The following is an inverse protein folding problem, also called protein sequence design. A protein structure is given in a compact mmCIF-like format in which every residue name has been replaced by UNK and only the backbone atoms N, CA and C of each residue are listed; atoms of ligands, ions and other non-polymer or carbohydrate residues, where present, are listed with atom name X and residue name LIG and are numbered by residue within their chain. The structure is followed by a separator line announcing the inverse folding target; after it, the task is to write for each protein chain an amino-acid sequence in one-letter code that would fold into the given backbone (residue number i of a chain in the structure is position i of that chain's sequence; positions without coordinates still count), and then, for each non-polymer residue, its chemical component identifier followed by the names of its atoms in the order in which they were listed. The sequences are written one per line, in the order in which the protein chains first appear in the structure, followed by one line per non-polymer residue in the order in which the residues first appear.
data_IF_592109166205
#
_entry.id   IF_592109166205
#
_cell.length_a   1.000
_cell.length_b   1.000
_cell.length_c   1.000
_cell.angle_alpha   90.00
_cell.angle_beta   90.00
_cell.angle_gamma   90.00
#
_symmetry.space_group_name_H-M   'P 1'
#
loop_
_entity.id
_entity.type
_entity.pdbx_description
1 polymer ?
#
# COMPACT_ATOMS: atom_id res chain seq x y z
N UNK A 1 1.45 26.19 16.61
CA UNK A 1 3.05 25.87 16.68
C UNK A 1 3.99 26.65 16.43
N UNK A 2 5.35 26.95 17.38
CA UNK A 2 6.02 27.82 17.47
C UNK A 2 7.25 27.44 16.13
N UNK A 3 7.52 28.33 14.99
CA UNK A 3 8.39 28.05 14.53
C UNK A 3 9.26 27.37 14.10
N UNK A 4 10.18 27.29 15.05
CA UNK A 4 11.26 26.66 15.67
C UNK A 4 10.90 24.81 15.95
N UNK A 5 10.21 24.76 16.43
CA UNK A 5 9.43 23.51 17.10
C UNK A 5 8.93 22.99 15.91
N UNK A 6 8.78 23.34 14.73
CA UNK A 6 8.16 23.34 13.31
C UNK A 6 9.63 22.55 12.57
N UNK A 7 10.61 23.51 12.44
CA UNK A 7 11.58 23.05 12.10
C UNK A 7 12.63 22.28 12.29
N UNK A 8 12.23 22.25 13.63
CA UNK A 8 13.27 21.11 14.63
C UNK A 8 12.36 19.73 14.04
N UNK A 9 10.80 19.80 14.04
CA UNK A 9 10.55 18.23 13.79
C UNK A 9 10.55 17.68 12.29
N UNK A 10 10.52 18.41 11.50
CA UNK A 10 11.49 18.89 10.15
C UNK A 10 12.69 17.55 9.56
N UNK A 11 13.59 18.43 10.35
CA UNK A 11 14.89 17.90 10.56
C UNK A 11 14.90 16.39 10.86
N UNK A 12 14.54 16.24 12.29
CA UNK A 12 14.68 15.13 12.20
C UNK A 12 13.86 13.83 11.84
N UNK A 13 12.80 14.03 11.01
CA UNK A 13 12.03 13.42 9.90
C UNK A 13 12.54 12.88 8.96
N UNK A 14 13.45 14.05 8.22
CA UNK A 14 13.97 13.90 7.23
C UNK A 14 15.58 13.02 7.83
N UNK A 15 15.88 13.28 8.57
CA UNK A 15 17.30 12.29 9.17
C UNK A 15 16.76 10.55 9.70
N UNK A 16 15.43 10.43 10.00
CA UNK A 16 14.68 9.63 10.16
C UNK A 16 14.40 8.54 8.73
N UNK A 17 13.86 8.99 8.11
CA UNK A 17 13.37 8.50 6.74
C UNK A 17 14.92 8.22 5.88
N UNK A 18 15.51 9.16 6.05
CA UNK A 18 17.03 8.96 5.77
C UNK A 18 18.13 7.70 5.99
N UNK A 19 17.65 7.43 7.17
CA UNK A 19 18.15 6.38 7.75
C UNK A 19 17.54 5.17 7.70
N UNK A 20 15.89 5.67 7.93
CA UNK A 20 15.43 3.82 6.59
C UNK A 20 15.97 3.67 5.60
N UNK A 21 16.28 4.76 4.61
CA UNK A 21 16.35 4.29 3.34
C UNK A 21 17.72 3.93 2.99
N UNK A 22 18.98 4.57 4.01
CA UNK A 22 20.13 3.34 3.64
C UNK A 22 19.98 1.96 4.39
N UNK A 23 19.00 2.03 5.41
CA UNK A 23 19.00 0.83 6.44
C UNK A 23 18.51 -0.51 4.82
N UNK A 24 17.05 -0.29 4.41
CA UNK A 24 16.63 -0.81 3.39
C UNK A 24 17.25 -1.13 2.31
N UNK A 25 18.09 0.39 1.80
CA UNK A 25 19.25 -0.13 0.43
C UNK A 25 20.46 -1.29 0.75
N UNK A 26 20.68 -1.30 2.00
CA UNK A 26 21.77 -2.06 2.56
C UNK A 26 21.10 -3.72 2.33
N UNK A 27 19.63 -3.60 2.88
CA UNK A 27 19.29 -4.84 3.78
C UNK A 27 18.81 -5.89 1.94
N UNK A 28 17.93 -4.54 0.62
CA UNK A 28 17.17 -4.79 -0.15
C UNK A 28 18.05 -5.18 -1.30
N UNK A 29 19.27 -3.97 -1.96
CA UNK A 29 20.02 -3.80 -2.74
C UNK A 29 20.71 -5.14 -3.32
N UNK A 30 20.89 -6.05 -2.58
CA UNK A 30 21.65 -7.48 -3.08
C UNK A 30 20.70 -8.46 -3.58
N UNK A 31 19.85 -8.64 -2.70
CA UNK A 31 18.35 -10.02 -3.10
C UNK A 31 17.89 -9.26 -4.26
N UNK A 32 17.84 -7.64 -4.72
CA UNK A 32 16.99 -7.17 -6.03
C UNK A 32 17.92 -7.71 -6.80
N UNK A 33 18.99 -7.67 -6.46
CA UNK A 33 20.71 -8.08 -7.76
C UNK A 33 20.15 -9.64 -7.82
N UNK A 34 20.17 -10.36 -6.91
CA UNK A 34 20.07 -12.18 -7.09
C UNK A 34 18.85 -12.18 -7.62
N UNK A 35 17.72 -12.09 -7.72
CA UNK A 35 16.27 -12.08 -8.06
C UNK A 35 16.20 -11.44 -9.41
N UNK A 36 17.13 -10.28 -9.91
CA UNK A 36 17.41 -10.18 -11.22
C UNK A 36 18.02 -11.06 -12.29
N UNK A 37 19.49 -11.55 -11.61
CA UNK A 37 20.19 -12.22 -12.02
C UNK A 37 18.91 -13.86 -12.59
N UNK A 38 18.59 -14.12 -11.08
CA UNK A 38 17.96 -15.60 -11.32
C UNK A 38 16.84 -15.43 -12.42
N UNK A 39 15.79 -14.14 -12.75
CA UNK A 39 15.26 -14.08 -13.89
C UNK A 39 15.68 -13.94 -15.40
N UNK A 40 17.24 -13.52 -15.31
CA UNK A 40 17.26 -13.76 -16.61
C UNK A 40 18.01 -14.83 -17.11
N UNK A 41 18.50 -15.49 -15.88
CA UNK A 41 18.59 -16.99 -16.61
C UNK A 41 17.48 -17.56 -16.92
N UNK A 42 16.82 -17.25 -15.62
CA UNK A 42 15.77 -18.42 -16.12
C UNK A 42 15.08 -17.98 -17.82
N UNK A 43 14.91 -16.91 -17.97
CA UNK A 43 14.76 -16.41 -19.67
C UNK A 43 15.23 -16.90 -20.53
N UNK A 44 16.76 -16.86 -20.56
CA UNK A 44 18.19 -17.58 -21.26
C UNK A 44 17.65 -19.19 -21.52
N UNK A 45 17.37 -19.77 -20.53
CA UNK A 45 17.23 -21.40 -20.24
C UNK A 45 16.45 -21.44 -21.24
N UNK A 46 14.85 -20.31 -20.89
CA UNK A 46 13.57 -20.79 -21.68
C UNK A 46 14.11 -20.47 -23.56
N UNK A 47 14.37 -19.72 -23.66
CA UNK A 47 15.24 -19.52 -24.86
C UNK A 47 15.97 -20.58 -25.77
N UNK A 48 17.12 -20.79 -24.94
CA UNK A 48 17.59 -21.78 -25.23
C UNK A 48 16.65 -23.15 -25.44
N UNK A 49 16.53 -23.59 -24.77
CA UNK A 49 14.98 -24.53 -24.76
C UNK A 49 14.05 -24.57 -25.79
N UNK A 50 13.58 -23.32 -25.94
CA UNK A 50 13.03 -23.22 -27.42
C UNK A 50 13.32 -21.97 -28.44
N UNK A 51 13.81 -22.38 -29.28
CA UNK A 51 14.73 -21.75 -30.33
C UNK A 51 13.75 -21.36 -31.14
N UNK A 52 12.25 -21.43 -31.48
CA UNK A 52 11.41 -21.02 -32.06
C UNK A 52 10.90 -19.33 -31.60
N UNK A 53 11.06 -19.16 -30.40
CA UNK A 53 10.59 -18.48 -29.64
C UNK A 53 11.35 -17.17 -29.80
N UNK A 54 10.82 -16.16 -30.57
CA UNK A 54 11.40 -14.55 -30.45
C UNK A 54 11.52 -13.87 -29.54
N UNK A 55 12.74 -13.71 -29.20
CA UNK A 55 13.05 -12.96 -27.47
C UNK A 55 12.19 -11.69 -27.65
N UNK A 56 12.38 -10.76 -28.50
CA UNK A 56 11.77 -9.66 -28.54
C UNK A 56 10.39 -10.20 -28.16
N UNK A 57 8.93 -10.84 -28.58
CA UNK A 57 7.88 -11.54 -28.61
C UNK A 57 7.92 -11.68 -27.25
N UNK A 58 8.76 -12.47 -26.69
CA UNK A 58 8.56 -13.07 -24.95
C UNK A 58 8.76 -11.68 -24.33
N UNK A 59 9.80 -11.24 -24.14
CA UNK A 59 9.48 -9.95 -23.53
C UNK A 59 8.25 -9.16 -23.25
N UNK A 60 7.68 -8.74 -24.33
CA UNK A 60 6.69 -8.11 -24.60
C UNK A 60 5.37 -9.11 -24.42
N UNK A 61 5.65 -10.12 -24.32
CA UNK A 61 4.25 -11.02 -23.39
C UNK A 61 4.72 -10.74 -21.57
N UNK A 62 5.70 -11.22 -21.45
CA UNK A 62 6.25 -11.07 -19.91
C UNK A 62 5.74 -9.52 -19.52
N UNK A 63 6.15 -8.24 -20.06
CA UNK A 63 5.89 -6.85 -19.67
C UNK A 63 4.09 -7.22 -19.86
N UNK A 64 3.58 -7.47 -20.81
CA UNK A 64 2.32 -7.43 -20.26
C UNK A 64 1.73 -8.38 -19.31
N UNK A 65 2.17 -9.54 -19.46
CA UNK A 65 2.04 -10.53 -17.99
C UNK A 65 2.19 -10.12 -16.48
N UNK A 66 3.41 -9.21 -16.42
CA UNK A 66 3.46 -8.31 -15.26
C UNK A 66 2.61 -7.73 -15.36
N UNK A 67 2.24 -6.51 -16.16
CA UNK A 67 1.31 -5.64 -15.37
C UNK A 67 -0.15 -6.05 -15.56
N UNK A 68 -0.63 -7.11 -16.13
CA UNK A 68 -1.87 -7.47 -16.07
C UNK A 68 -1.75 -8.69 -15.43
N UNK A 69 -0.31 -8.94 -13.99
CA UNK A 69 -0.57 -10.29 -13.73
C UNK A 69 -1.41 -10.94 -12.86
N UNK A 70 -2.49 -10.36 -12.58
CA UNK A 70 -3.54 -10.82 -11.73
C UNK A 70 -5.01 -11.67 -12.76
N UNK A 71 -4.96 -10.84 -14.53
CA UNK A 71 -5.47 -11.54 -14.98
C UNK A 71 -5.20 -12.61 -15.80
N UNK A 72 -3.48 -12.69 -15.50
CA UNK A 72 -2.81 -13.62 -16.08
C UNK A 72 -3.09 -14.90 -15.25
N UNK A 73 -3.05 -14.77 -13.82
CA UNK A 73 -3.68 -15.90 -13.37
C UNK A 73 -5.11 -16.45 -13.83
N UNK A 74 -6.04 -16.07 -14.14
CA UNK A 74 -7.29 -16.05 -14.93
C UNK A 74 -7.08 -17.28 -16.20
N UNK A 75 -5.86 -16.26 -16.99
CA UNK A 75 -6.02 -16.69 -18.24
C UNK A 75 -5.28 -18.21 -18.39
N UNK A 76 -4.48 -18.70 -17.05
CA UNK A 76 -3.56 -19.59 -17.28
C UNK A 76 -3.74 -20.88 -15.91
N UNK A 77 -4.42 -20.28 -14.79
CA UNK A 77 -4.93 -21.33 -13.87
C UNK A 77 -6.06 -21.96 -14.19
N UNK A 78 -6.72 -21.55 -14.95
CA UNK A 78 -8.51 -21.54 -15.00
C UNK A 78 -8.93 -21.73 -13.98
N UNK A 79 -8.59 -21.19 -12.59
CA UNK A 79 -9.12 -21.04 -11.58
C UNK A 79 -10.38 -19.86 -11.73
N UNK A 80 -11.64 -20.28 -11.06
CA UNK A 80 -13.16 -19.53 -11.44
C UNK A 80 -12.55 -18.69 -9.80
N UNK A 81 -11.51 -17.56 -10.18
CA UNK A 81 -11.63 -16.68 -9.36
C UNK A 81 -13.05 -15.52 -9.26
N UNK A 82 -13.70 -15.17 -8.43
CA UNK A 82 -14.61 -14.24 -8.30
C UNK A 82 -13.89 -13.06 -8.40
N UNK A 83 -15.06 -12.31 -9.53
CA UNK A 83 -15.37 -11.30 -10.01
C UNK A 83 -14.17 -10.36 -9.45
N UNK A 84 -13.06 -9.32 -10.14
CA UNK A 84 -12.35 -9.10 -8.99
C UNK A 84 -12.84 -7.79 -9.30
N UNK A 85 -13.58 -7.10 -9.96
CA UNK A 85 -14.92 -5.64 -9.89
C UNK A 85 -16.07 -6.38 -9.13
N UNK A 86 -16.28 -7.39 -8.51
CA UNK A 86 -17.16 -7.76 -7.40
C UNK A 86 -17.54 -6.71 -6.43
N UNK A 87 -19.05 -6.52 -6.05
CA UNK A 87 -19.10 -5.87 -4.57
C UNK A 87 -18.03 -5.71 -4.14
N UNK A 88 -17.31 -7.07 -3.50
CA UNK A 88 -16.67 -6.68 -2.11
C UNK A 88 -14.96 -6.37 -2.76
N UNK A 89 -14.30 -6.74 -4.10
CA UNK A 89 -13.37 -6.27 -4.65
C UNK A 89 -13.66 -4.69 -4.58
N UNK A 90 -14.57 -4.03 -4.93
CA UNK A 90 -14.68 -3.06 -5.30
C UNK A 90 -14.72 -2.15 -4.19
N UNK A 91 -15.48 -2.81 -3.32
CA UNK A 91 -15.99 -1.91 -1.65
C UNK A 91 -14.30 -1.97 -1.37
N UNK A 92 -13.41 -2.96 -0.70
CA UNK A 92 -12.46 -3.19 -0.52
C UNK A 92 -11.07 -1.65 -1.00
N UNK A 93 -11.24 -1.79 -2.62
CA UNK A 93 -10.53 -0.64 -3.64
C UNK A 93 -11.03 0.57 -3.01
N UNK A 94 -12.38 1.35 -3.19
CA UNK A 94 -12.23 2.91 -2.99
C UNK A 94 -12.34 2.63 -1.09
N UNK A 95 -12.25 1.63 -0.50
CA UNK A 95 -11.50 2.41 1.00
C UNK A 95 -9.82 1.91 0.98
N UNK A 96 -9.05 1.60 0.37
CA UNK A 96 -8.04 1.76 0.11
C UNK A 96 -7.48 3.15 -0.46
N UNK A 97 -8.57 3.50 -0.96
CA UNK A 97 -8.27 4.81 -1.80
C UNK A 97 -8.34 6.01 -1.00
N UNK A 98 -9.28 6.22 -0.34
CA UNK A 98 -10.03 6.78 0.69
C UNK A 98 -9.03 7.23 1.65
N UNK A 99 -8.45 5.91 2.27
CA UNK A 99 -7.20 5.47 3.32
C UNK A 99 -5.76 5.86 3.24
N UNK A 100 -5.77 6.27 1.91
CA UNK A 100 -4.51 6.43 1.05
C UNK A 100 -3.50 4.83 1.25
N UNK A 101 -4.05 3.68 1.80
CA UNK A 101 -3.70 2.52 1.58
C UNK A 101 -3.16 2.43 0.44
N UNK A 102 -3.95 2.31 -0.96
CA UNK A 102 -3.55 1.90 -2.10
C UNK A 102 -2.30 0.49 -1.92
N UNK A 103 -2.53 -0.60 -1.66
CA UNK A 103 -1.92 -1.92 -1.74
C UNK A 103 -1.58 -2.03 -3.42
N UNK A 104 -1.77 -1.13 -4.42
CA UNK A 104 -1.40 -1.64 -5.80
C UNK A 104 -1.76 -2.26 -6.63
N UNK A 105 -2.43 -3.55 -6.03
CA UNK A 105 -2.29 -4.83 -6.77
C UNK A 105 -4.03 -4.61 -7.58
N UNK A 106 -4.95 -3.69 -7.30
CA UNK A 106 -6.41 -3.39 -7.99
C UNK A 106 -6.14 -1.62 -8.58
N UNK A 107 -6.73 -1.50 -9.45
CA UNK A 107 -7.00 -0.10 -10.24
C UNK A 107 -7.63 -0.38 -11.65
N UNK A 108 -8.01 1.09 -11.69
CA UNK A 108 -9.05 0.66 -12.76
C UNK A 108 -8.40 1.02 -14.00
N UNK A 109 -8.61 0.16 -15.07
CA UNK A 109 -8.05 0.61 -16.51
C UNK A 109 -8.41 1.20 -17.55
N UNK A 110 -9.91 1.69 -17.07
CA UNK A 110 -10.56 2.54 -17.96
C UNK A 110 -10.09 3.68 -18.05
N UNK A 111 -10.19 4.73 -18.73
CA UNK A 111 -9.83 6.27 -18.86
C UNK A 111 -10.95 6.68 -18.25
N UNK A 112 -12.04 6.60 -18.34
CA UNK A 112 -13.53 7.08 -17.37
C UNK A 112 -13.24 6.43 -15.55
N UNK A 113 -12.88 5.54 -15.64
CA UNK A 113 -12.81 4.79 -14.34
C UNK A 113 -11.10 5.39 -13.34
N UNK A 114 -10.53 6.03 -14.30
CA UNK A 114 -9.00 6.19 -13.77
C UNK A 114 -9.79 7.91 -13.04
N UNK A 115 -10.59 8.78 -14.09
CA UNK A 115 -11.22 10.12 -14.08
C UNK A 115 -11.62 10.34 -12.71
N UNK A 116 -12.98 9.05 -12.37
CA UNK A 116 -13.36 8.78 -11.12
C UNK A 116 -12.94 8.65 -10.02
N UNK A 117 -11.92 7.80 -10.21
CA UNK A 117 -11.10 7.54 -9.23
C UNK A 117 -10.13 8.58 -8.77
N UNK A 118 -10.05 9.97 -9.64
CA UNK A 118 -8.93 10.95 -8.93
C UNK A 118 -10.33 11.76 -8.23
N UNK A 119 -11.92 12.05 -9.06
CA UNK A 119 -12.68 12.84 -8.33
C UNK A 119 -12.99 12.25 -6.64
N UNK A 120 -13.30 10.89 -6.97
CA UNK A 120 -13.54 10.04 -5.97
C UNK A 120 -12.33 10.43 -4.88
N UNK A 121 -11.34 10.15 -4.90
CA UNK A 121 -10.27 10.50 -3.97
C UNK A 121 -10.47 12.14 -3.62
N UNK A 122 -10.17 13.06 -4.87
CA UNK A 122 -10.61 14.31 -3.62
C UNK A 122 -11.49 14.51 -3.10
N UNK A 123 -12.67 13.90 -2.86
CA UNK A 123 -13.85 14.39 -1.93
C UNK A 123 -13.31 13.00 -0.74
N UNK A 124 -13.34 11.92 -0.97
CA UNK A 124 -13.23 10.80 -0.20
C UNK A 124 -12.18 10.56 0.92
N UNK A 125 -11.02 11.40 0.51
CA UNK A 125 -9.64 12.08 1.36
C UNK A 125 -9.89 12.74 2.54
N UNK A 126 -10.23 13.94 2.44
CA UNK A 126 -10.80 14.94 3.28
C UNK A 126 -11.89 14.48 4.20
N UNK A 127 -12.81 13.31 3.52
CA UNK A 127 -14.04 12.84 4.12
C UNK A 127 -13.75 11.98 5.52
N UNK A 128 -12.64 11.09 4.70
CA UNK A 128 -11.59 10.36 5.78
C UNK A 128 -11.11 10.81 6.88
N UNK A 129 -10.63 11.95 6.69
CA UNK A 129 -9.32 12.69 7.43
C UNK A 129 -10.49 13.14 8.98
N UNK A 130 -11.45 13.80 8.31
CA UNK A 130 -12.67 13.92 9.19
C UNK A 130 -13.67 13.02 10.17
N UNK A 131 -13.49 11.51 9.60
CA UNK A 131 -14.11 10.75 10.72
C UNK A 131 -13.03 10.10 11.22
N UNK A 132 -11.63 9.89 10.75
CA UNK A 132 -10.85 9.52 11.44
C UNK A 132 -10.36 10.63 13.08
N UNK A 133 -10.69 12.17 12.75
CA UNK A 133 -10.62 12.89 13.81
C UNK A 133 -11.56 12.74 14.64
N UNK A 134 -12.26 12.23 14.48
CA UNK A 134 -13.68 12.70 15.40
C UNK A 134 -13.83 11.01 16.08
N UNK A 135 -13.24 10.34 15.18
CA UNK A 135 -13.05 9.31 15.80
C UNK A 135 -11.69 9.00 17.16
N UNK A 136 -10.86 9.52 16.83
CA UNK A 136 -9.58 10.13 17.29
C UNK A 136 -9.43 10.67 18.87
N UNK A 137 -10.94 11.36 19.02
CA UNK A 137 -11.38 11.67 20.06
C UNK A 137 -12.15 11.07 20.48
N UNK A 138 -13.33 10.43 20.44
CA UNK A 138 -14.23 9.42 21.21
C UNK A 138 -12.83 8.20 21.57
N UNK A 139 -11.87 7.73 20.78
CA UNK A 139 -10.89 6.49 21.52
C UNK A 139 -10.49 7.73 22.38
N UNK A 140 -9.81 8.82 22.64
CA UNK A 140 -8.91 9.24 23.61
C UNK A 140 -10.11 9.46 24.68
N UNK A 141 -11.18 9.88 24.53
CA UNK A 141 -12.24 9.87 25.87
C UNK A 141 -12.51 8.49 26.01
N UNK A 142 -12.56 7.65 25.37
CA UNK A 142 -12.75 6.31 25.98
C UNK A 142 -11.39 6.08 26.90
N UNK A 143 -9.77 5.69 26.38
CA UNK A 143 -9.04 5.86 27.05
C UNK A 143 -8.88 6.32 28.42
N UNK A 144 -9.26 7.45 28.73
CA UNK A 144 -9.43 8.90 29.52
C UNK A 144 -10.12 8.00 30.83
N UNK A 145 -11.26 7.77 29.97
CA UNK A 145 -12.43 6.85 30.92
C UNK A 145 -12.26 5.58 31.80
N UNK A 146 -11.49 4.43 30.94
CA UNK A 146 -10.78 3.59 31.41
C UNK A 146 -9.36 3.62 32.71
N UNK A 147 -8.60 5.31 32.45
CA UNK A 147 -7.41 5.09 32.78
C UNK A 147 -7.94 5.76 34.21
N UNK A 148 -9.26 6.73 34.70
CA UNK A 148 -9.80 6.84 35.63
C UNK A 148 -10.83 5.80 36.59
N UNK A 149 -11.30 4.79 35.82
CA UNK A 149 -12.28 3.21 36.15
C UNK A 149 -10.71 2.55 36.81
N UNK A 150 -9.58 2.83 36.87
CA UNK A 150 -8.29 1.67 37.08
C UNK A 150 -7.90 2.84 38.13
N UNK A 151 -7.75 3.75 38.50
CA UNK A 151 -7.44 4.54 39.48
C UNK A 151 -8.57 4.90 40.73
N UNK A 152 -9.53 4.10 40.98
CA UNK A 152 -10.47 4.56 41.96
C UNK A 152 -9.73 4.83 43.63
N UNK A 153 -8.73 5.17 43.35
CA UNK A 153 -8.34 5.85 45.21
C UNK A 153 -7.28 6.75 44.71
N UNK A 154 -7.74 7.67 45.01
CA UNK A 154 -7.38 9.31 45.42
C UNK A 154 -8.51 10.22 45.92
N UNK A 155 -9.31 9.47 47.02
CA UNK A 155 -9.88 10.58 48.00
C UNK A 155 -10.60 10.04 49.25
N UNK A 156 -9.09 10.17 49.91
CA UNK A 156 -9.40 10.30 51.39
C UNK A 156 -8.08 10.86 52.18
N UNK A 157 -8.14 12.05 52.61
CA UNK A 157 -7.71 12.80 53.20
C UNK A 157 -8.55 13.85 53.71
N UNK A 158 -9.43 13.65 55.06
CA UNK A 158 -9.77 15.06 55.72
C UNK A 158 -9.04 14.55 57.05
N UNK A 159 -7.93 15.22 57.96
CA UNK A 159 -7.78 15.46 59.28
C UNK A 159 -7.44 17.27 58.92
#
# INVERSE_FOLDING_TARGET
MKVKRLVLLLLVFIIYVSLGAVVFNVLEAGAEQERKDELQAFVEQFLDKYPCVNRTDLYKLLKKAVVDSEIVNYVVDNKTHLDRWDFSGAFGFVVSVVTTIGFGNMSPFTLEGKVVCVVYALFGIPLTLLVLGGLGEKMASFISKIRKCKNPMCHHTPR
#
